data_IF_278616687148
#
_entry.id   IF_278616687148
#
_cell.length_a   1.000
_cell.length_b   1.000
_cell.length_c   1.000
_cell.angle_alpha   90.00
_cell.angle_beta   90.00
_cell.angle_gamma   90.00
#
_symmetry.space_group_name_H-M   'P 1'
#
loop_
_entity.id
_entity.type
_entity.pdbx_description
1 polymer ?
#
# COMPACT_ATOMS: atom_id res chain seq x y z
N UNK A 1 -20.49 68.65 33.39
CA UNK A 1 -21.01 67.64 33.34
C UNK A 1 -19.03 67.05 34.01
N UNK A 2 -19.70 66.09 34.88
CA UNK A 2 -18.24 64.92 35.57
C UNK A 2 -16.71 65.70 35.31
N UNK A 3 -16.20 65.74 36.68
CA UNK A 3 -15.63 65.00 37.30
C UNK A 3 -15.23 63.77 37.11
N UNK A 4 -13.57 63.50 37.60
CA UNK A 4 -12.86 64.01 38.81
C UNK A 4 -11.21 63.23 38.14
N UNK A 5 -10.42 63.56 38.28
CA UNK A 5 -9.51 63.75 39.44
C UNK A 5 -8.84 62.75 40.20
N UNK A 6 -7.77 62.14 40.24
CA UNK A 6 -5.81 62.65 40.07
C UNK A 6 -4.93 61.56 40.59
N UNK A 7 -3.93 61.50 40.48
CA UNK A 7 -2.79 61.46 41.24
C UNK A 7 -2.96 60.12 41.98
N UNK A 8 -2.05 59.29 41.80
CA UNK A 8 -0.42 59.28 42.73
C UNK A 8 -0.31 59.38 44.03
N UNK A 9 0.06 58.56 44.91
CA UNK A 9 1.37 58.74 45.57
C UNK A 9 2.28 57.49 45.64
N UNK A 10 3.18 57.97 46.34
CA UNK A 10 4.52 56.83 47.17
C UNK A 10 4.98 56.80 48.52
N UNK A 11 5.32 56.59 48.89
CA UNK A 11 6.14 56.28 50.07
C UNK A 11 5.92 54.82 50.84
N UNK A 12 7.32 54.23 51.17
CA UNK A 12 8.38 54.48 51.87
C UNK A 12 8.31 54.12 53.06
N UNK A 13 9.18 53.26 53.70
CA UNK A 13 8.82 52.51 55.33
C UNK A 13 9.39 53.15 56.45
N UNK A 14 8.76 52.58 58.14
CA UNK A 14 9.40 52.93 58.68
C UNK A 14 9.10 51.74 59.72
N UNK A 15 10.20 51.41 60.42
CA UNK A 15 10.48 50.27 61.97
C UNK A 15 10.64 50.47 63.67
N UNK A 16 9.28 49.60 64.32
CA UNK A 16 9.20 50.07 65.38
C UNK A 16 9.16 48.92 66.30
N UNK A 17 9.43 48.23 67.32
CA UNK A 17 9.93 47.46 68.13
C UNK A 17 8.76 47.21 69.14
N UNK A 18 8.32 46.21 69.83
CA UNK A 18 8.21 45.12 71.26
C UNK A 18 6.84 45.57 71.69
N UNK A 19 5.93 44.84 71.76
CA UNK A 19 4.81 44.19 73.00
C UNK A 19 4.26 42.65 72.55
N UNK A 20 3.56 42.34 73.20
CA UNK A 20 3.84 41.88 74.66
C UNK A 20 3.19 40.95 75.89
N UNK A 21 2.65 39.60 75.57
CA UNK A 21 1.58 38.79 76.50
C UNK A 21 0.11 38.63 76.56
N UNK A 22 -0.22 37.34 77.03
CA UNK A 22 -1.27 36.90 76.15
C UNK A 22 -2.72 37.01 76.82
N UNK A 23 -3.69 36.65 75.70
CA UNK A 23 -5.07 36.05 76.25
C UNK A 23 -5.53 34.74 75.36
N UNK A 24 -5.95 33.99 76.34
CA UNK A 24 -6.62 32.83 76.00
C UNK A 24 -8.17 32.35 75.37
N UNK A 25 -8.87 31.25 74.57
CA UNK A 25 -9.87 30.83 74.51
C UNK A 25 -10.55 31.28 73.85
N UNK A 26 -10.79 31.61 72.74
CA UNK A 26 -12.29 31.13 72.46
C UNK A 26 -12.00 30.25 71.37
N UNK A 27 -13.09 28.57 71.28
CA UNK A 27 -13.00 27.77 70.89
C UNK A 27 -13.91 27.63 70.09
N UNK A 28 -13.46 26.83 68.23
CA UNK A 28 -14.07 26.58 67.54
C UNK A 28 -13.35 25.74 66.72
N UNK A 29 -13.59 24.44 66.62
CA UNK A 29 -13.42 23.64 65.47
C UNK A 29 -14.43 22.51 64.76
N UNK A 30 -14.25 21.61 63.63
CA UNK A 30 -13.99 22.26 62.58
C UNK A 30 -14.90 22.78 61.22
N UNK A 31 -14.74 22.58 59.98
CA UNK A 31 -13.63 22.13 59.12
C UNK A 31 -13.55 23.37 58.05
N UNK A 32 -12.57 23.24 57.05
CA UNK A 32 -12.46 22.53 55.98
C UNK A 32 -11.29 22.02 55.67
N UNK A 33 -10.94 20.89 55.36
CA UNK A 33 -9.44 20.21 54.80
C UNK A 33 -10.32 20.50 53.36
N UNK A 34 -9.55 21.50 52.34
CA UNK A 34 -9.32 21.80 51.16
C UNK A 34 -8.66 20.70 50.74
N UNK A 35 -8.35 19.38 50.21
CA UNK A 35 -7.57 18.84 49.58
C UNK A 35 -6.84 19.17 48.53
N UNK A 36 -6.01 19.23 48.24
CA UNK A 36 -5.19 19.06 47.03
C UNK A 36 -6.05 18.21 46.15
N UNK A 37 -7.15 18.57 44.67
CA UNK A 37 -7.45 17.26 44.23
C UNK A 37 -6.26 17.23 43.68
N UNK A 38 -5.76 15.56 43.53
CA UNK A 38 -4.95 14.52 43.34
C UNK A 38 -4.72 14.99 41.64
N UNK A 39 -4.17 15.75 41.51
CA UNK A 39 -4.19 16.66 39.68
C UNK A 39 -3.09 15.59 39.17
N UNK A 40 -3.16 13.81 38.52
CA UNK A 40 -2.45 12.96 38.47
C UNK A 40 -1.74 13.76 37.08
N UNK A 41 -0.26 14.05 37.76
CA UNK A 41 0.46 14.23 36.24
C UNK A 41 0.07 13.97 34.97
N UNK A 42 0.02 14.57 34.11
CA UNK A 42 -1.06 13.85 33.21
C UNK A 42 0.35 13.09 32.34
N UNK A 43 1.48 13.62 31.94
CA UNK A 43 2.71 12.84 31.40
C UNK A 43 2.41 11.53 32.04
N UNK A 44 2.70 11.24 33.30
CA UNK A 44 2.76 9.92 34.30
C UNK A 44 1.85 9.48 34.11
N UNK A 45 0.01 9.96 33.95
CA UNK A 45 -0.83 9.06 33.41
C UNK A 45 -0.87 8.45 31.94
N UNK A 46 -0.49 9.34 31.09
CA UNK A 46 -0.24 9.17 30.04
C UNK A 46 0.99 7.70 29.44
N UNK A 47 2.45 7.88 30.12
CA UNK A 47 3.54 6.93 30.23
C UNK A 47 2.99 5.84 31.11
N UNK A 48 2.29 5.82 32.15
CA UNK A 48 1.81 4.80 32.73
C UNK A 48 0.61 3.65 31.97
N UNK A 49 -0.33 4.83 30.57
CA UNK A 49 -1.07 3.93 30.23
C UNK A 49 -0.06 3.32 29.19
N UNK A 50 0.59 4.18 28.56
CA UNK A 50 1.34 3.15 27.04
C UNK A 50 2.49 2.20 28.17
N UNK A 51 3.01 1.53 29.15
CA UNK A 51 3.21 0.85 29.98
C UNK A 51 2.11 -0.39 29.72
N UNK A 52 0.91 -0.43 30.27
CA UNK A 52 0.20 -0.82 30.39
C UNK A 52 -0.32 -1.41 28.72
N UNK A 53 -0.34 -0.40 27.97
CA UNK A 53 -0.63 -0.63 26.65
C UNK A 53 0.54 -1.97 25.71
N UNK A 54 1.42 -1.51 25.71
CA UNK A 54 2.71 -1.92 25.14
C UNK A 54 2.96 -3.62 25.74
N UNK A 55 3.24 -3.55 27.18
CA UNK A 55 3.05 -4.63 27.78
C UNK A 55 4.72 -4.59 28.58
N UNK A 56 5.68 -3.56 28.47
CA UNK A 56 7.16 -2.94 28.09
C UNK A 56 7.75 -3.17 30.06
N UNK A 57 6.62 -3.31 30.64
CA UNK A 57 7.23 -3.50 32.11
C UNK A 57 5.81 -3.57 33.34
N UNK A 58 5.31 -3.76 32.93
CA UNK A 58 3.83 -4.06 33.37
C UNK A 58 3.29 -5.38 32.42
N UNK A 59 2.08 -6.11 32.58
CA UNK A 59 1.31 -7.24 32.06
C UNK A 59 0.57 -6.21 30.96
N UNK A 60 0.35 -6.34 29.92
CA UNK A 60 -0.42 -6.13 28.85
C UNK A 60 -1.90 -5.91 29.50
N UNK A 61 -2.42 -5.20 29.42
CA UNK A 61 -3.75 -4.87 30.58
C UNK A 61 -4.82 -3.30 29.55
N UNK A 62 -5.47 -3.56 28.59
CA UNK A 62 -5.64 -2.49 27.62
C UNK A 62 -6.85 -1.37 28.09
N UNK A 63 -7.63 -2.28 29.23
CA UNK A 63 -8.43 -1.89 29.79
C UNK A 63 -7.89 -0.78 31.04
N UNK A 64 -6.79 -1.22 31.52
CA UNK A 64 -6.11 0.19 32.04
C UNK A 64 -5.20 1.03 31.38
N UNK A 65 -4.68 0.68 30.39
CA UNK A 65 -4.35 1.62 29.39
C UNK A 65 -5.89 2.55 28.84
N UNK A 66 -7.02 2.48 28.38
CA UNK A 66 -7.59 3.13 28.48
C UNK A 66 -8.08 3.65 28.81
N UNK A 67 -7.99 3.10 30.54
CA UNK A 67 -9.10 4.37 31.83
C UNK A 67 -7.65 5.22 31.86
N UNK A 68 -6.59 4.85 31.74
CA UNK A 68 -5.06 5.99 31.74
C UNK A 68 -5.14 7.64 30.71
N UNK A 69 -5.08 6.50 29.77
CA UNK A 69 -5.36 7.79 28.29
C UNK A 69 -6.66 8.03 28.15
N UNK A 70 -7.79 8.15 28.92
CA UNK A 70 -8.96 8.77 29.36
C UNK A 70 -8.64 10.19 30.34
N UNK A 71 -8.10 9.49 31.30
CA UNK A 71 -7.73 10.54 32.54
C UNK A 71 -7.03 11.94 31.64
N UNK A 72 -5.57 11.21 31.27
CA UNK A 72 -5.03 12.19 30.31
C UNK A 72 -5.56 13.24 29.11
N UNK A 73 -5.88 12.15 28.27
CA UNK A 73 -6.94 12.94 27.00
C UNK A 73 -7.85 14.08 27.28
N UNK A 74 -8.85 13.95 28.71
CA UNK A 74 -9.70 14.89 28.88
C UNK A 74 -8.85 16.11 29.97
N UNK A 75 -7.72 16.04 30.28
CA UNK A 75 -7.01 16.83 30.68
C UNK A 75 -6.38 18.04 29.23
N UNK A 76 -6.69 17.51 28.37
CA UNK A 76 -5.62 17.89 27.20
C UNK A 76 -4.78 17.71 26.46
N UNK A 77 -4.79 16.37 27.06
CA UNK A 77 -3.07 15.83 26.73
C UNK A 77 -3.18 14.86 24.60
N UNK A 78 -2.32 15.91 23.90
CA UNK A 78 -2.92 15.59 22.75
C UNK A 78 -2.34 13.96 22.22
N UNK A 79 -1.07 13.55 23.11
CA UNK A 79 -1.05 12.08 22.83
C UNK A 79 -1.73 11.05 23.35
N UNK A 80 -2.32 11.21 24.66
CA UNK A 80 -3.66 10.64 25.06
C UNK A 80 -4.20 10.41 23.83
N UNK A 81 -4.77 11.51 24.02
CA UNK A 81 -6.15 11.89 22.96
C UNK A 81 -6.29 11.10 21.47
N UNK A 82 -4.99 11.03 21.43
CA UNK A 82 -4.31 10.16 19.78
C UNK A 82 -4.53 8.76 20.03
N UNK A 83 -3.74 8.02 20.89
CA UNK A 83 -3.41 6.66 21.90
C UNK A 83 -5.64 5.99 22.22
N UNK A 84 -5.99 7.53 22.40
CA UNK A 84 -7.82 6.40 22.69
C UNK A 84 -8.51 7.29 21.43
N UNK A 85 -8.17 7.46 20.20
CA UNK A 85 -8.45 7.89 19.05
C UNK A 85 -7.92 5.47 18.54
N UNK A 86 -6.55 5.85 18.54
CA UNK A 86 -6.12 4.27 18.36
C UNK A 86 -7.23 3.16 18.76
N UNK A 87 -7.20 3.14 20.13
CA UNK A 87 -8.09 2.25 21.13
C UNK A 87 -9.36 1.99 20.74
N UNK A 88 -10.10 3.22 20.25
CA UNK A 88 -11.81 3.01 19.67
C UNK A 88 -11.47 2.46 18.59
N UNK A 89 -10.64 2.85 17.37
CA UNK A 89 -10.30 2.26 16.23
C UNK A 89 -10.43 1.09 16.07
N UNK A 90 -9.41 0.14 16.81
CA UNK A 90 -9.25 -1.09 17.02
C UNK A 90 -9.83 -2.12 17.79
N UNK A 91 -10.73 -1.42 18.91
CA UNK A 91 -11.39 -2.42 19.55
C UNK A 91 -10.81 -2.78 20.68
N UNK A 92 -9.60 -1.81 20.80
CA UNK A 92 -8.69 -2.16 22.47
C UNK A 92 -8.73 -1.69 23.23
N UNK A 93 -9.37 -2.78 24.09
CA UNK A 93 -9.82 -2.74 25.83
C UNK A 93 -10.97 -1.83 25.81
N UNK A 94 -11.80 -1.20 24.62
CA UNK A 94 -13.06 -0.81 24.48
C UNK A 94 -13.84 -1.29 23.16
N UNK A 95 -15.22 -1.21 23.23
CA UNK A 95 -15.81 -1.99 21.86
C UNK A 95 -15.67 -0.77 20.85
N UNK A 96 -15.18 -1.53 19.89
CA UNK A 96 -14.87 -0.62 18.32
C UNK A 96 -15.89 1.12 18.42
N UNK A 97 -15.25 1.76 17.59
CA UNK A 97 -16.23 2.91 17.08
C UNK A 97 -15.30 3.88 16.53
N UNK A 98 -15.35 3.22 14.98
CA UNK A 98 -14.96 4.75 14.29
C UNK A 98 -15.16 6.49 14.42
N UNK A 99 -16.25 6.56 14.49
CA UNK A 99 -17.04 7.87 14.71
C UNK A 99 -16.03 8.43 15.79
N UNK A 100 -16.00 7.83 16.97
CA UNK A 100 -15.76 8.31 18.39
C UNK A 100 -13.71 8.44 18.07
N UNK A 101 -13.35 7.36 17.69
CA UNK A 101 -12.24 7.55 16.61
C UNK A 101 -12.10 8.54 16.11
N UNK A 102 -12.61 9.15 15.18
CA UNK A 102 -12.25 10.43 14.41
C UNK A 102 -12.56 11.40 15.26
N UNK A 103 -13.19 11.12 16.38
CA UNK A 103 -13.51 12.97 16.95
C UNK A 103 -12.28 13.24 18.51
N UNK A 104 -11.85 11.93 18.64
CA UNK A 104 -10.27 12.02 19.54
C UNK A 104 -9.11 12.16 19.13
N UNK A 105 -8.85 11.76 17.52
CA UNK A 105 -8.28 12.10 16.39
C UNK A 105 -7.78 13.43 16.11
N UNK A 106 -9.14 13.67 15.94
CA UNK A 106 -9.71 15.25 15.57
C UNK A 106 -8.76 16.43 16.60
N UNK A 107 -9.27 15.97 17.82
CA UNK A 107 -9.02 16.87 19.07
C UNK A 107 -7.26 17.25 19.14
N UNK A 108 -6.67 15.92 18.99
CA UNK A 108 -5.21 15.63 18.65
C UNK A 108 -4.89 16.54 17.41
N UNK A 109 -5.06 16.63 16.56
CA UNK A 109 -5.17 16.78 15.07
C UNK A 109 -4.91 18.32 15.44
N UNK A 110 -5.95 18.68 15.86
CA UNK A 110 -6.32 20.49 15.87
C UNK A 110 -5.23 21.03 17.02
N UNK A 111 -5.06 20.11 18.07
CA UNK A 111 -3.52 20.70 18.73
C UNK A 111 -2.44 20.44 17.60
N UNK A 112 -2.22 19.97 16.67
CA UNK A 112 -0.85 19.85 15.95
C UNK A 112 -0.25 18.43 15.58
N UNK A 113 -0.45 17.35 16.17
CA UNK A 113 0.37 16.19 16.70
C UNK A 113 -0.25 15.59 14.65
N UNK A 114 1.38 15.67 14.55
CA UNK A 114 1.15 15.17 13.04
C UNK A 114 0.56 13.85 13.22
N UNK A 115 0.90 12.88 13.61
CA UNK A 115 -0.03 11.56 13.74
C UNK A 115 -1.17 11.10 13.45
N UNK A 116 -1.72 12.31 14.66
CA UNK A 116 -3.01 12.18 14.52
C UNK A 116 -4.03 13.42 13.33
N UNK A 117 -3.51 13.73 12.78
CA UNK A 117 -3.66 14.86 11.65
C UNK A 117 -3.26 13.91 10.20
N UNK A 118 -2.63 12.83 10.11
CA UNK A 118 -2.78 11.80 9.06
C UNK A 118 -3.82 10.50 9.52
N UNK A 119 -3.87 10.19 10.93
CA UNK A 119 -4.57 9.66 11.17
C UNK A 119 -6.65 10.32 10.70
N UNK A 120 -6.72 11.52 11.15
CA UNK A 120 -7.85 12.00 10.41
C UNK A 120 -7.94 11.72 9.00
N UNK A 121 -6.85 12.25 8.15
CA UNK A 121 -6.90 11.91 6.77
C UNK A 121 -7.30 10.51 6.31
N UNK A 122 -6.66 9.64 6.89
CA UNK A 122 -7.42 8.24 6.38
C UNK A 122 -8.46 8.14 6.99
N UNK A 123 -9.21 8.42 8.10
CA UNK A 123 -10.17 7.95 8.52
C UNK A 123 -11.50 8.56 7.23
N UNK A 124 -11.27 9.92 7.10
CA UNK A 124 -11.87 10.35 5.75
C UNK A 124 -11.84 10.14 4.47
N UNK A 125 -10.41 9.10 3.90
CA UNK A 125 -10.27 8.55 2.88
C UNK A 125 -10.94 7.48 3.11
N UNK A 126 -10.73 6.08 3.63
CA UNK A 126 -10.74 4.71 3.74
C UNK A 126 -12.27 4.31 4.81
N UNK A 127 -11.89 5.23 5.60
CA UNK A 127 -13.38 4.10 6.41
C UNK A 127 -14.41 4.23 6.26
N UNK A 128 -15.36 3.09 6.13
CA UNK A 128 -16.73 2.39 5.56
C UNK A 128 -17.63 3.21 6.60
N UNK A 129 -17.37 3.55 7.97
CA UNK A 129 -18.84 4.03 8.69
C UNK A 129 -18.27 5.59 8.64
N UNK A 130 -17.76 6.27 7.74
CA UNK A 130 -17.58 7.70 7.60
C UNK A 130 -17.63 8.48 6.08
N UNK A 131 -18.26 9.05 5.80
CA UNK A 131 -18.94 9.67 4.71
C UNK A 131 -17.59 10.10 4.48
N UNK A 132 -16.98 9.36 3.13
CA UNK A 132 -16.01 9.80 2.33
C UNK A 132 -15.94 11.45 2.14
N UNK A 133 -14.73 12.03 2.54
CA UNK A 133 -14.43 13.59 1.54
C UNK A 133 -12.90 13.92 1.88
N UNK A 134 -12.38 13.20 0.64
CA UNK A 134 -11.38 14.06 -0.01
C UNK A 134 -11.01 15.28 0.53
N UNK A 135 -11.33 16.09 -0.02
CA UNK A 135 -11.35 17.05 0.57
C UNK A 135 -10.45 17.84 2.02
N UNK A 136 -11.47 17.14 2.78
CA UNK A 136 -11.20 17.18 4.51
C UNK A 136 -9.93 16.32 5.01
N UNK A 137 -9.57 15.31 3.57
CA UNK A 137 -8.86 14.15 3.87
C UNK A 137 -6.79 14.64 3.27
N UNK A 138 -7.49 15.86 2.11
CA UNK A 138 -6.36 16.50 1.84
C UNK A 138 -5.84 17.73 2.58
N UNK A 139 -6.69 18.24 3.16
CA UNK A 139 -6.62 19.60 4.24
C UNK A 139 -5.73 18.87 5.30
N UNK A 140 -5.83 17.47 6.07
CA UNK A 140 -5.31 17.05 7.30
C UNK A 140 -4.16 16.59 6.52
N UNK A 141 -3.86 15.77 5.75
CA UNK A 141 -2.38 15.27 4.75
C UNK A 141 -1.38 16.21 4.52
N UNK A 142 -1.95 17.63 3.90
CA UNK A 142 -1.10 18.68 3.65
C UNK A 142 -0.71 19.49 5.20
N UNK A 143 -1.13 19.30 6.59
CA UNK A 143 -0.68 19.68 7.77
C UNK A 143 0.37 18.73 8.02
N UNK A 144 0.04 17.53 8.44
CA UNK A 144 0.94 16.24 8.86
C UNK A 144 2.28 16.42 7.79
N UNK A 145 2.07 16.10 6.75
CA UNK A 145 3.09 16.73 5.17
C UNK A 145 4.30 17.35 5.67
N UNK A 146 3.60 18.64 5.82
CA UNK A 146 4.27 19.76 6.02
C UNK A 146 4.90 19.90 7.47
N UNK A 147 4.55 18.78 8.57
CA UNK A 147 6.05 18.66 9.33
C UNK A 147 6.88 17.43 9.16
N UNK A 148 6.64 16.88 8.15
CA UNK A 148 7.17 15.96 7.64
C UNK A 148 6.83 14.46 7.54
N UNK A 149 5.74 14.28 8.35
CA UNK A 149 5.00 12.65 8.15
C UNK A 149 5.13 11.86 7.23
N UNK A 150 5.78 10.64 6.69
CA UNK A 150 6.05 10.63 5.78
C UNK A 150 5.15 9.60 5.16
N UNK A 151 3.66 9.54 5.95
CA UNK A 151 2.44 8.30 5.57
C UNK A 151 1.90 9.48 5.34
N UNK A 152 1.65 10.87 5.59
CA UNK A 152 0.88 11.69 4.84
C UNK A 152 1.61 12.42 3.78
N UNK A 153 2.70 12.22 3.70
CA UNK A 153 3.54 12.48 2.04
C UNK A 153 3.33 11.62 1.29
N UNK A 154 3.22 10.52 1.62
CA UNK A 154 2.74 9.38 0.71
C UNK A 154 1.12 9.50 0.50
N UNK A 155 0.19 9.49 1.22
CA UNK A 155 -1.44 9.49 0.57
C UNK A 155 -1.45 11.17 0.00
N UNK A 156 -0.92 12.06 0.16
CA UNK A 156 -0.52 13.32 -0.74
C UNK A 156 -0.26 12.66 -2.17
N UNK A 157 0.52 11.59 -2.47
CA UNK A 157 1.15 11.34 -3.77
C UNK A 157 -0.15 10.16 -4.25
N UNK A 158 -0.29 9.84 -3.68
CA UNK A 158 -1.35 8.66 -4.06
C UNK A 158 -2.96 9.60 -4.93
N UNK A 159 -3.12 10.79 -3.75
CA UNK A 159 -3.77 11.49 -4.33
C UNK A 159 -3.38 11.69 -5.74
N UNK A 160 -2.80 12.60 -5.79
CA UNK A 160 -2.24 13.06 -7.81
C UNK A 160 -2.15 11.87 -8.17
N UNK A 161 -2.28 10.43 -8.10
CA UNK A 161 -1.87 9.62 -9.23
C UNK A 161 -3.02 8.84 -9.65
N UNK A 162 -4.19 8.04 -8.38
CA UNK A 162 -5.83 7.24 -8.93
C UNK A 162 -6.63 7.51 -7.79
N UNK A 163 -6.62 8.68 -6.97
CA UNK A 163 -8.15 8.73 -6.35
C UNK A 163 -8.56 9.59 -7.42
N UNK A 164 -10.15 8.84 -6.98
CA UNK A 164 -11.67 9.25 -7.56
C UNK A 164 -11.53 10.25 -7.41
N UNK A 165 -12.03 11.31 -8.60
CA UNK A 165 -12.60 12.94 -8.37
C UNK A 165 -10.97 13.98 -7.97
N UNK A 166 -10.36 12.84 -8.01
CA UNK A 166 -8.97 14.13 -7.70
C UNK A 166 -8.39 14.42 -9.33
N UNK A 167 -8.03 15.76 -9.12
CA UNK A 167 -6.59 15.71 -10.52
C UNK A 167 -5.63 15.47 -10.42
N UNK A 168 -5.38 14.00 -11.44
CA UNK A 168 -4.38 13.59 -11.67
C UNK A 168 -2.90 14.47 -12.12
N UNK A 169 -2.21 14.40 -11.18
CA UNK A 169 -1.10 15.01 -11.13
C UNK A 169 0.55 14.81 -10.99
N UNK A 170 1.13 13.51 -12.03
CA UNK A 170 2.03 12.94 -11.62
C UNK A 170 3.78 13.65 -11.35
N UNK A 171 3.14 14.63 -12.02
CA UNK A 171 4.73 15.86 -11.19
C UNK A 171 4.28 16.28 -9.80
N UNK A 172 3.13 15.97 -9.56
CA UNK A 172 3.01 16.63 -7.63
C UNK A 172 3.18 15.19 -6.85
N UNK A 173 2.55 14.06 -7.60
CA UNK A 173 3.15 12.63 -7.13
C UNK A 173 4.66 12.28 -7.07
N UNK A 174 5.19 12.43 -7.80
CA UNK A 174 6.52 12.67 -8.06
C UNK A 174 6.99 13.18 -6.79
N UNK A 175 6.77 14.79 -6.56
CA UNK A 175 7.20 15.82 -5.54
C UNK A 175 6.79 14.78 -4.15
N UNK A 176 5.86 14.75 -3.57
CA UNK A 176 5.15 13.99 -2.86
C UNK A 176 5.97 12.70 -2.10
N UNK A 177 5.69 11.70 -3.05
CA UNK A 177 6.27 10.26 -2.90
C UNK A 177 7.63 10.85 -2.82
N UNK A 178 8.31 11.38 -3.29
CA UNK A 178 10.24 11.87 -3.00
C UNK A 178 10.41 12.13 -2.01
N UNK A 179 9.47 13.34 -1.29
CA UNK A 179 9.77 13.61 0.00
C UNK A 179 9.40 12.18 0.68
N UNK A 180 8.14 11.53 0.87
CA UNK A 180 8.28 10.33 1.84
C UNK A 180 9.15 9.20 1.54
N UNK A 181 9.50 8.74 0.08
CA UNK A 181 10.93 7.68 -0.08
C UNK A 181 12.24 8.18 0.48
N UNK A 182 12.67 9.47 0.71
CA UNK A 182 13.83 10.22 1.33
C UNK A 182 13.95 9.60 2.60
N UNK A 183 13.01 9.66 3.23
CA UNK A 183 12.87 9.47 4.63
C UNK A 183 12.59 7.76 5.13
N UNK A 184 12.80 6.65 3.97
CA UNK A 184 12.74 5.25 3.84
C UNK A 184 11.77 4.66 3.98
N UNK A 185 10.38 5.26 3.78
CA UNK A 185 8.93 4.63 4.00
C UNK A 185 8.69 4.48 2.65
N UNK A 186 8.75 2.63 2.47
CA UNK A 186 8.74 1.81 1.44
C UNK A 186 7.80 2.11 0.35
N UNK A 187 6.46 2.03 0.94
CA UNK A 187 5.44 1.98 0.18
C UNK A 187 5.83 3.55 -1.38
N UNK A 188 5.91 4.49 -0.68
CA UNK A 188 6.32 5.89 -1.21
C UNK A 188 7.66 5.26 -2.28
N UNK A 189 8.92 4.64 -1.78
CA UNK A 189 9.60 4.29 -2.61
C UNK A 189 9.35 3.17 -3.49
N UNK A 190 8.43 2.51 -3.95
CA UNK A 190 7.79 1.58 -4.74
C UNK A 190 6.85 2.28 -5.53
N UNK A 191 6.00 3.27 -4.94
CA UNK A 191 5.52 3.88 -5.95
C UNK A 191 6.19 4.78 -7.02
N UNK A 192 7.22 5.45 -6.11
CA UNK A 192 7.91 6.32 -6.81
C UNK A 192 8.85 5.80 -8.26
N UNK A 193 8.90 4.41 -7.86
CA UNK A 193 9.73 3.56 -8.61
C UNK A 193 8.99 3.56 -9.77
N UNK A 194 7.39 2.95 -9.59
CA UNK A 194 6.60 2.52 -10.22
C UNK A 194 6.29 3.36 -11.35
N UNK A 195 6.21 4.83 -10.77
CA UNK A 195 5.47 6.22 -12.05
C UNK A 195 7.38 6.26 -12.78
N UNK A 196 8.34 6.09 -12.09
CA UNK A 196 9.27 6.21 -13.35
C UNK A 196 9.37 5.35 -14.57
N UNK A 197 9.26 4.08 -13.86
CA UNK A 197 8.82 2.36 -14.62
C UNK A 197 8.30 2.84 -15.84
N UNK A 198 7.09 3.37 -15.65
CA UNK A 198 5.86 3.52 -16.16
C UNK A 198 6.16 4.97 -17.22
N UNK A 199 6.95 5.61 -16.80
CA UNK A 199 7.26 7.22 -17.56
C UNK A 199 5.82 7.70 -17.36
N UNK A 200 4.57 8.35 -16.63
CA UNK A 200 3.82 8.82 -16.76
C UNK A 200 3.64 9.96 -16.63
N UNK A 201 3.28 11.16 -17.20
CA UNK A 201 2.94 11.82 -17.85
C UNK A 201 4.86 12.59 -18.48
N UNK A 202 5.46 11.55 -18.77
CA UNK A 202 6.92 11.92 -19.47
C UNK A 202 7.12 10.70 -19.99
N UNK A 203 8.36 10.42 -20.15
CA UNK A 203 8.81 9.16 -20.78
C UNK A 203 9.54 8.56 -19.54
N UNK A 204 9.47 7.23 -19.66
CA UNK A 204 9.93 6.00 -18.73
C UNK A 204 11.60 6.57 -18.30
N UNK A 205 12.15 6.81 -16.73
CA UNK A 205 13.35 6.74 -16.08
C UNK A 205 13.64 5.29 -15.51
N UNK A 206 14.05 4.73 -16.76
CA UNK A 206 14.30 3.14 -15.68
C UNK A 206 15.29 3.19 -14.73
N UNK A 207 16.50 4.54 -15.24
CA UNK A 207 17.83 4.12 -13.67
C UNK A 207 17.10 4.76 -13.16
N UNK A 208 16.39 5.18 -12.37
CA UNK A 208 15.89 6.09 -10.97
C UNK A 208 14.76 5.07 -10.77
N UNK A 209 13.77 4.57 -11.98
CA UNK A 209 13.01 2.96 -11.02
C UNK A 209 13.63 2.22 -10.68
N UNK A 210 14.74 1.67 -11.20
CA UNK A 210 15.89 0.62 -10.91
C UNK A 210 16.44 0.52 -9.39
N UNK A 211 16.78 1.71 -9.41
CA UNK A 211 17.17 2.54 -7.98
C UNK A 211 16.39 2.69 -6.76
N UNK A 212 15.30 3.18 -7.19
CA UNK A 212 14.04 3.01 -5.92
C UNK A 212 13.70 1.52 -5.83
N UNK A 213 13.64 0.83 -7.03
CA UNK A 213 12.69 -0.49 -6.67
C UNK A 213 14.20 -1.39 -5.86
N UNK A 214 15.56 -1.05 -5.96
CA UNK A 214 15.96 -2.24 -5.60
C UNK A 214 16.49 -1.70 -4.22
N UNK A 215 15.88 -0.38 -3.80
CA UNK A 215 16.32 -0.25 -1.84
C UNK A 215 14.84 -0.82 -2.06
N UNK A 216 13.85 -0.85 -2.14
CA UNK A 216 12.49 -1.37 -1.55
C UNK A 216 13.20 -3.30 -1.38
N UNK A 217 13.39 -3.87 -2.40
CA UNK A 217 13.97 -5.40 -2.78
C UNK A 217 14.35 -5.94 -1.74
N UNK A 218 15.44 -5.01 -1.29
CA UNK A 218 16.33 -5.62 -0.78
C UNK A 218 16.29 -5.47 1.38
N UNK A 219 14.68 -5.00 1.10
CA UNK A 219 13.94 -5.19 2.26
C UNK A 219 12.97 -6.08 2.10
N UNK A 220 13.19 -7.09 1.43
CA UNK A 220 11.99 -8.51 1.34
C UNK A 220 10.64 -8.06 0.66
N UNK A 221 10.31 -7.28 0.13
CA UNK A 221 9.20 -6.92 -0.36
C UNK A 221 9.11 -7.08 -1.92
N UNK A 222 8.44 -8.34 -2.11
CA UNK A 222 8.04 -9.15 -3.49
C UNK A 222 8.30 -8.76 -4.68
N UNK A 223 6.96 -7.93 -4.39
CA UNK A 223 6.99 -7.21 -5.91
C UNK A 223 8.03 -6.25 -6.67
N UNK A 224 8.78 -5.87 -5.43
CA UNK A 224 10.22 -5.16 -5.96
C UNK A 224 11.35 -5.99 -6.46
N UNK A 225 11.45 -7.18 -5.74
CA UNK A 225 12.18 -8.21 -6.21
C UNK A 225 11.76 -8.60 -7.55
N UNK A 226 10.46 -9.09 -7.85
CA UNK A 226 9.98 -9.06 -9.26
C UNK A 226 10.56 -8.33 -10.23
N UNK A 227 10.00 -6.88 -10.04
CA UNK A 227 10.59 -6.10 -11.02
C UNK A 227 12.10 -5.54 -11.22
N UNK A 228 12.60 -5.80 -10.20
CA UNK A 228 14.36 -6.37 -10.28
C UNK A 228 14.44 -7.23 -11.33
N UNK A 229 14.06 -8.51 -11.18
CA UNK A 229 14.35 -9.70 -11.89
C UNK A 229 13.90 -9.33 -13.07
N UNK A 230 12.92 -8.80 -13.69
CA UNK A 230 12.49 -8.38 -15.12
C UNK A 230 13.18 -7.09 -15.42
N UNK A 231 13.95 -6.16 -14.73
CA UNK A 231 14.92 -5.08 -14.90
C UNK A 231 16.28 -5.56 -15.63
N UNK A 232 16.98 -6.73 -15.02
CA UNK A 232 17.94 -7.63 -15.20
C UNK A 232 17.55 -8.09 -16.56
N UNK A 233 16.34 -8.87 -16.70
CA UNK A 233 16.73 -9.35 -17.68
C UNK A 233 16.13 -8.44 -19.27
N UNK A 234 15.43 -7.73 -19.02
CA UNK A 234 15.07 -6.85 -20.15
C UNK A 234 16.55 -5.91 -20.72
N UNK A 235 17.13 -5.99 -19.13
CA UNK A 235 18.50 -4.19 -19.32
C UNK A 235 17.86 -2.83 -19.46
N UNK A 236 16.57 -3.03 -18.17
CA UNK A 236 16.05 -1.94 -18.51
C UNK A 236 16.99 -1.00 -16.97
N UNK A 237 17.12 0.05 -17.74
CA UNK A 237 17.88 1.08 -16.50
C UNK A 237 19.26 0.47 -15.98
N UNK A 238 19.32 -0.69 -16.40
CA UNK A 238 20.38 -1.52 -15.48
C UNK A 238 21.17 -2.13 -17.08
N UNK A 239 22.65 -2.89 -16.99
CA UNK A 239 22.84 -3.61 -17.76
C UNK A 239 22.38 -5.12 -17.43
N UNK A 240 21.85 -5.35 -18.66
CA UNK A 240 21.22 -6.00 -18.76
C UNK A 240 22.25 -7.60 -18.32
N UNK A 241 21.64 -8.45 -17.73
CA UNK A 241 22.10 -9.62 -16.84
C UNK A 241 21.17 -10.70 -16.36
N UNK A 242 21.35 -11.27 -17.35
CA UNK A 242 20.11 -12.47 -17.39
C UNK A 242 20.73 -13.61 -16.13
N UNK A 243 21.87 -13.51 -15.66
CA UNK A 243 21.97 -14.45 -14.55
C UNK A 243 21.74 -14.07 -13.13
N UNK A 244 21.72 -12.65 -12.90
CA UNK A 244 21.41 -11.93 -11.90
C UNK A 244 19.96 -12.24 -12.15
N UNK A 245 19.18 -11.97 -13.40
CA UNK A 245 17.56 -12.15 -12.95
C UNK A 245 16.83 -13.81 -12.80
N UNK A 246 18.00 -14.36 -13.27
CA UNK A 246 17.94 -16.16 -12.89
C UNK A 246 17.45 -16.19 -11.37
N UNK A 247 18.45 -15.77 -10.79
CA UNK A 247 19.24 -15.50 -9.11
C UNK A 247 18.00 -15.68 -8.70
N UNK A 248 17.19 -14.48 -9.24
CA UNK A 248 16.09 -13.72 -8.29
C UNK A 248 14.84 -14.27 -8.86
N UNK A 249 14.50 -14.82 -10.10
CA UNK A 249 13.45 -15.62 -10.20
C UNK A 249 13.56 -16.77 -9.32
N UNK A 250 14.86 -17.73 -9.15
CA UNK A 250 14.76 -18.73 -8.18
C UNK A 250 14.48 -18.22 -6.52
N UNK A 251 14.83 -17.22 -5.75
CA UNK A 251 14.46 -16.85 -4.90
C UNK A 251 12.69 -16.29 -4.61
N UNK A 252 12.84 -16.13 -6.03
CA UNK A 252 10.59 -15.84 -6.04
C UNK A 252 9.98 -17.00 -6.52
N UNK A 253 10.83 -18.04 -6.84
CA UNK A 253 10.48 -19.05 -7.20
C UNK A 253 10.42 -20.01 -5.44
N UNK A 254 11.21 -20.14 -4.74
CA UNK A 254 11.31 -20.07 -3.29
C UNK A 254 10.13 -19.22 -2.26
N UNK A 255 9.84 -18.69 -2.85
CA UNK A 255 8.43 -17.76 -1.98
C UNK A 255 7.32 -18.29 -2.72
N UNK A 256 7.14 -19.20 -3.85
CA UNK A 256 5.72 -19.69 -4.07
C UNK A 256 4.77 -18.49 -5.26
N UNK A 257 6.13 -18.09 -6.29
CA UNK A 257 5.90 -17.01 -7.39
C UNK A 257 5.08 -17.79 -8.52
N UNK A 258 4.17 -18.30 -9.20
CA UNK A 258 4.05 -18.97 -10.54
C UNK A 258 4.39 -17.87 -11.52
N UNK A 259 4.51 -16.70 -12.01
CA UNK A 259 5.18 -15.94 -12.33
C UNK A 259 6.53 -15.53 -12.55
N UNK A 260 7.66 -16.17 -10.94
CA UNK A 260 8.84 -16.44 -11.49
C UNK A 260 9.02 -17.43 -11.96
N UNK A 261 8.31 -18.70 -11.63
CA UNK A 261 8.28 -20.24 -12.15
C UNK A 261 8.19 -20.10 -13.97
N UNK A 262 6.93 -19.16 -14.63
CA UNK A 262 7.06 -19.08 -15.81
C UNK A 262 8.40 -17.93 -16.66
N UNK A 263 8.90 -17.06 -15.75
CA UNK A 263 9.93 -16.28 -16.23
C UNK A 263 11.24 -17.43 -16.41
N UNK A 264 11.36 -18.47 -15.45
CA UNK A 264 12.54 -19.33 -15.39
C UNK A 264 11.96 -20.66 -16.56
N UNK A 265 10.61 -20.71 -16.83
CA UNK A 265 10.56 -21.25 -18.33
C UNK A 265 11.30 -20.50 -19.20
N UNK A 266 10.78 -19.31 -19.47
CA UNK A 266 11.01 -18.87 -20.39
C UNK A 266 12.34 -18.41 -20.53
N UNK A 267 13.34 -18.66 -19.50
CA UNK A 267 14.64 -18.78 -19.91
C UNK A 267 15.62 -19.75 -20.20
N UNK A 268 15.12 -20.98 -19.88
CA UNK A 268 15.18 -22.28 -20.67
C UNK A 268 14.78 -21.97 -21.72
N UNK A 269 13.74 -22.11 -22.51
CA UNK A 269 12.84 -21.97 -23.54
C UNK A 269 14.05 -21.02 -24.26
N UNK A 270 14.80 -20.31 -24.04
CA UNK A 270 15.10 -18.90 -24.80
C UNK A 270 16.30 -19.73 -24.97
N UNK A 271 17.16 -20.22 -23.61
CA UNK A 271 18.76 -19.94 -23.60
C UNK A 271 19.44 -18.69 -23.03
N UNK A 272 18.52 -18.15 -22.34
CA UNK A 272 18.81 -16.63 -21.48
C UNK A 272 19.86 -16.78 -20.26
N UNK A 273 20.87 -16.68 -20.16
CA UNK A 273 21.52 -17.03 -18.97
C UNK A 273 21.33 -18.03 -18.22
N UNK A 274 21.17 -19.23 -18.85
CA UNK A 274 21.05 -20.42 -18.77
C UNK A 274 21.69 -21.65 -20.39
N UNK A 275 22.06 -23.07 -20.51
CA UNK A 275 21.47 -23.39 -21.72
C UNK A 275 20.41 -24.08 -22.10
N UNK A 276 19.79 -23.82 -23.13
CA UNK A 276 18.54 -23.95 -23.84
C UNK A 276 18.08 -25.09 -23.40
N UNK A 277 16.87 -25.27 -23.07
CA UNK A 277 16.55 -26.40 -22.42
C UNK A 277 14.84 -26.92 -22.30
N UNK A 278 14.34 -27.41 -23.44
CA UNK A 278 12.77 -27.25 -23.53
C UNK A 278 12.37 -28.10 -22.56
N UNK A 279 13.21 -29.23 -21.97
CA UNK A 279 12.21 -30.22 -21.08
C UNK A 279 12.19 -29.24 -19.56
N UNK A 280 13.02 -28.74 -19.25
CA UNK A 280 13.20 -27.62 -18.36
C UNK A 280 12.01 -26.63 -18.40
N UNK A 281 12.11 -26.08 -19.52
CA UNK A 281 11.01 -25.02 -19.94
C UNK A 281 9.09 -25.41 -19.33
N UNK A 282 9.39 -26.84 -19.98
CA UNK A 282 8.14 -27.23 -19.64
C UNK A 282 7.95 -27.64 -18.02
N UNK A 283 8.35 -28.32 -17.98
CA UNK A 283 9.07 -28.54 -16.38
C UNK A 283 8.53 -27.43 -15.08
N UNK A 284 8.96 -26.31 -15.61
CA UNK A 284 8.61 -24.92 -15.04
C UNK A 284 7.46 -24.09 -15.33
N UNK A 285 6.91 -24.37 -16.76
CA UNK A 285 5.70 -24.03 -17.24
C UNK A 285 4.75 -25.09 -16.28
N UNK A 286 4.66 -26.27 -16.31
CA UNK A 286 3.60 -27.21 -15.67
C UNK A 286 3.56 -26.91 -14.10
N UNK A 287 4.51 -26.25 -13.38
CA UNK A 287 4.68 -25.58 -12.13
C UNK A 287 3.77 -24.87 -12.13
N UNK A 288 4.15 -23.75 -12.94
CA UNK A 288 2.83 -22.35 -12.79
C UNK A 288 1.94 -22.96 -13.00
N UNK A 289 1.55 -23.53 -14.51
CA UNK A 289 -0.28 -23.82 -15.06
C UNK A 289 -0.70 -24.76 -13.78
N UNK A 290 -0.23 -25.03 -13.34
CA UNK A 290 -0.93 -26.26 -11.83
C UNK A 290 -1.31 -24.79 -10.83
N UNK A 291 -0.58 -23.64 -10.78
CA UNK A 291 -1.06 -22.71 -9.84
C UNK A 291 -2.22 -21.89 -11.11
N UNK A 292 -2.29 -22.22 -11.67
CA UNK A 292 -3.32 -21.40 -12.68
C UNK A 292 -2.89 -20.04 -13.46
N UNK A 293 -1.79 -20.30 -13.83
CA UNK A 293 -1.09 -19.02 -14.66
C UNK A 293 -1.30 -19.24 -16.07
N UNK A 294 -2.17 -18.33 -16.61
CA UNK A 294 -2.29 -18.33 -17.75
C UNK A 294 -1.81 -18.41 -18.94
N UNK A 295 -0.27 -17.81 -18.82
CA UNK A 295 1.22 -17.48 -19.42
C UNK A 295 1.26 -18.90 -19.82
N UNK A 296 1.71 -19.40 -18.53
CA UNK A 296 2.55 -20.95 -18.52
C UNK A 296 1.85 -22.20 -18.80
N UNK A 297 -0.32 -21.91 -18.85
CA UNK A 297 -0.54 -22.87 -19.73
C UNK A 297 -0.82 -22.71 -20.84
N UNK A 298 -0.80 -21.52 -21.44
CA UNK A 298 -0.81 -21.30 -22.90
C UNK A 298 0.44 -22.22 -23.18
N UNK A 299 2.28 -21.27 -22.64
CA UNK A 299 3.27 -21.55 -23.12
C UNK A 299 3.88 -23.29 -23.21
N UNK A 300 3.49 -24.03 -22.18
CA UNK A 300 3.24 -25.08 -21.82
C UNK A 300 2.24 -25.98 -23.17
N UNK A 301 1.11 -25.51 -23.95
CA UNK A 301 0.32 -26.02 -24.43
C UNK A 301 1.24 -26.04 -26.10
N UNK A 302 1.47 -24.85 -25.53
CA UNK A 302 2.62 -24.33 -27.25
C UNK A 302 3.62 -25.34 -27.21
N UNK A 303 4.68 -25.99 -25.94
CA UNK A 303 5.51 -27.14 -25.95
C UNK A 303 5.23 -28.21 -26.45
N UNK A 304 3.67 -28.62 -26.09
CA UNK A 304 2.86 -30.29 -26.67
C UNK A 304 2.36 -29.52 -27.59
N UNK A 305 2.01 -28.72 -28.15
CA UNK A 305 1.15 -28.43 -29.60
C UNK A 305 2.88 -29.09 -30.63
N UNK A 306 3.69 -28.74 -30.04
CA UNK A 306 5.04 -28.69 -31.25
C UNK A 306 6.33 -29.58 -30.96
N UNK A 307 5.60 -30.46 -29.83
CA UNK A 307 7.13 -31.64 -29.63
C UNK A 307 8.37 -31.04 -29.30
N UNK A 308 8.00 -30.12 -28.57
CA UNK A 308 9.23 -29.28 -28.19
C UNK A 308 9.38 -29.37 -26.32
N UNK A 309 10.51 -30.42 -25.89
CA UNK A 309 10.56 -30.98 -24.77
C UNK A 309 9.85 -31.55 -24.22
N UNK A 310 8.64 -32.39 -24.87
CA UNK A 310 7.40 -32.87 -24.90
C UNK A 310 7.35 -33.77 -26.03
N UNK A 311 6.58 -34.69 -25.36
CA UNK A 311 5.98 -35.93 -26.95
C UNK A 311 4.49 -34.43 -27.25
N UNK A 312 4.59 -35.04 -28.41
CA UNK A 312 4.07 -34.14 -29.13
C UNK A 312 2.25 -34.49 -28.68
N UNK A 313 1.20 -33.50 -28.53
CA UNK A 313 0.29 -33.93 -28.08
C UNK A 313 -1.02 -32.96 -27.64
N UNK A 314 -1.62 -32.81 -29.08
CA UNK A 314 -2.69 -31.90 -29.20
C UNK A 314 -3.67 -32.00 -28.49
N UNK A 315 -3.92 -32.91 -27.80
CA UNK A 315 -5.25 -32.98 -26.89
C UNK A 315 -4.93 -32.09 -25.66
N UNK A 316 -3.89 -32.30 -24.80
CA UNK A 316 -3.16 -32.05 -23.58
C UNK A 316 -2.99 -30.30 -24.38
N UNK A 317 -2.41 -29.98 -25.61
CA UNK A 317 -2.46 -28.53 -25.87
C UNK A 317 -3.97 -27.77 -26.06
N UNK A 318 -4.76 -28.54 -26.68
CA UNK A 318 -6.32 -28.19 -26.21
C UNK A 318 -6.70 -27.89 -25.03
N UNK A 319 -6.23 -28.81 -24.30
CA UNK A 319 -6.68 -28.76 -22.70
C UNK A 319 -6.00 -27.60 -22.42
N UNK A 320 -5.11 -27.04 -22.24
CA UNK A 320 -4.41 -26.14 -21.75
C UNK A 320 -4.00 -24.65 -22.37
N UNK A 321 -4.74 -24.82 -23.80
CA UNK A 321 -5.38 -23.53 -24.35
C UNK A 321 -6.62 -22.95 -23.85
N UNK A 322 -7.52 -24.29 -23.72
CA UNK A 322 -8.62 -23.90 -23.09
C UNK A 322 -8.96 -23.38 -21.46
N UNK A 323 -8.06 -23.80 -20.77
CA UNK A 323 -7.98 -23.78 -19.04
C UNK A 323 -7.10 -21.85 -19.41
N UNK A 324 -6.29 -21.31 -20.53
CA UNK A 324 -6.08 -20.37 -20.13
C UNK A 324 -6.50 -19.43 -20.58
N UNK A 325 -7.63 -19.87 -22.47
CA UNK A 325 -8.72 -19.16 -22.62
C UNK A 325 -9.96 -18.60 -22.32
N UNK A 326 -10.33 -19.15 -21.10
CA UNK A 326 -10.98 -19.40 -19.78
C UNK A 326 -10.79 -18.66 -18.97
N UNK A 327 -9.46 -18.12 -18.88
CA UNK A 327 -8.88 -16.64 -17.80
C UNK A 327 -8.83 -15.45 -19.07
N UNK A 328 -9.16 -15.62 -20.13
CA UNK A 328 -9.40 -14.12 -20.86
C UNK A 328 -7.99 -13.92 -21.18
N UNK A 329 -6.80 -15.09 -21.11
CA UNK A 329 -5.39 -15.06 -22.14
C UNK A 329 -5.74 -14.94 -23.98
N UNK A 330 -5.38 -13.49 -23.98
CA UNK A 330 -5.71 -13.35 -25.65
C UNK A 330 -4.60 -14.45 -27.02
N UNK A 331 -3.66 -14.79 -26.26
CA UNK A 331 -2.72 -15.60 -26.88
C UNK A 331 -3.11 -17.35 -26.87
N UNK A 332 -3.40 -17.17 -25.75
CA UNK A 332 -4.59 -18.86 -25.60
C UNK A 332 -5.80 -18.57 -26.27
N UNK A 333 -6.59 -17.76 -26.60
CA UNK A 333 -7.50 -17.37 -27.38
C UNK A 333 -7.15 -17.69 -29.09
N UNK A 334 -5.98 -16.91 -29.52
CA UNK A 334 -5.83 -16.82 -30.55
C UNK A 334 -5.29 -18.60 -30.98
N UNK A 335 -4.33 -19.30 -29.87
CA UNK A 335 -4.17 -20.37 -30.68
C UNK A 335 -5.70 -21.38 -30.49
N UNK A 336 -6.18 -21.63 -30.05
CA UNK A 336 -7.05 -22.45 -29.61
C UNK A 336 -7.84 -22.01 -30.84
N UNK A 337 -8.22 -20.62 -31.34
CA UNK A 337 -8.56 -20.44 -33.21
C UNK A 337 -7.83 -21.08 -33.70
N UNK A 338 -6.43 -21.34 -33.76
CA UNK A 338 -5.58 -22.66 -34.71
C UNK A 338 -5.94 -23.46 -34.73
N UNK A 339 -5.92 -24.42 -33.03
CA UNK A 339 -6.46 -25.25 -33.57
C UNK A 339 -7.61 -26.05 -33.93
N UNK A 340 -8.70 -24.89 -33.82
CA UNK A 340 -10.55 -25.28 -34.71
C UNK A 340 -10.34 -24.69 -36.35
N UNK A 341 -9.20 -23.87 -36.91
CA UNK A 341 -8.53 -23.69 -38.02
C UNK A 341 -8.11 -25.05 -38.80
N UNK A 342 -7.35 -25.61 -37.70
CA UNK A 342 -6.13 -27.30 -38.24
C UNK A 342 -7.39 -28.02 -37.88
N UNK A 343 -8.40 -28.61 -37.35
CA UNK A 343 -8.83 -29.59 -36.95
C UNK A 343 -7.17 -30.67 -36.20
N UNK A 344 -7.27 -29.87 -35.09
CA UNK A 344 -5.61 -30.63 -34.09
C UNK A 344 -6.71 -30.91 -32.71
N UNK A 345 -6.66 -32.06 -32.45
CA UNK A 345 -7.63 -32.87 -31.37
C UNK A 345 -9.35 -32.48 -31.74
N UNK A 346 -9.22 -31.54 -32.42
CA UNK A 346 -10.81 -31.40 -32.23
C UNK A 346 -11.27 -31.06 -34.17
N UNK A 347 -12.50 -31.39 -34.61
CA UNK A 347 -13.12 -31.27 -36.23
C UNK A 347 -12.79 -30.01 -36.20
N UNK A 348 -12.21 -29.72 -37.53
CA UNK A 348 -11.53 -28.34 -38.28
C UNK A 348 -13.26 -27.72 -38.66
N UNK A 349 -13.49 -26.69 -38.10
CA UNK A 349 -14.80 -25.65 -37.69
C UNK A 349 -13.91 -24.14 -37.54
N UNK A 350 -14.01 -23.68 -38.66
CA UNK A 350 -13.51 -22.12 -39.34
C UNK A 350 -14.52 -20.85 -38.21
N UNK A 351 -15.87 -21.77 -37.90
CA UNK A 351 -16.77 -20.84 -37.33
C UNK A 351 -16.20 -20.05 -35.78
N UNK A 352 -15.96 -21.76 -35.11
CA UNK A 352 -15.27 -21.64 -34.03
C UNK A 352 -13.91 -20.98 -34.07
N UNK A 353 -13.51 -20.99 -35.26
CA UNK A 353 -11.84 -20.14 -35.08
C UNK A 353 -12.28 -19.00 -35.16
N UNK A 354 -13.42 -18.49 -35.80
CA UNK A 354 -13.69 -17.06 -35.84
C UNK A 354 -14.31 -16.58 -34.71
N UNK A 355 -15.08 -17.74 -33.74
CA UNK A 355 -15.28 -17.24 -32.47
C UNK A 355 -14.06 -16.49 -31.06
N UNK A 356 -13.34 -17.35 -31.56
CA UNK A 356 -12.13 -17.57 -30.57
C UNK A 356 -11.09 -16.38 -31.19
N UNK A 357 -10.68 -16.11 -32.24
CA UNK A 357 -10.23 -15.26 -32.82
C UNK A 357 -10.54 -13.76 -32.66
N UNK A 358 -11.95 -13.17 -32.86
CA UNK A 358 -12.84 -12.17 -32.01
C UNK A 358 -12.57 -11.99 -31.00
N UNK A 359 -12.74 -13.11 -29.98
CA UNK A 359 -12.19 -12.45 -28.48
C UNK A 359 -10.73 -12.08 -28.12
N UNK A 360 -9.68 -12.62 -29.35
CA UNK A 360 -8.71 -12.46 -28.76
C UNK A 360 -8.38 -10.92 -29.85
N UNK A 361 -8.82 -10.73 -30.47
CA UNK A 361 -9.14 -9.38 -31.30
C UNK A 361 -10.15 -8.11 -30.75
N UNK A 362 -10.48 -8.57 -30.22
CA UNK A 362 -11.36 -7.40 -29.03
C UNK A 362 -10.48 -7.01 -27.94
N UNK A 363 -9.38 -7.95 -27.63
CA UNK A 363 -8.17 -7.53 -26.76
C UNK A 363 -7.23 -6.80 -27.46
N UNK A 364 -7.09 -7.00 -28.63
CA UNK A 364 -6.12 -6.08 -29.25
C UNK A 364 -5.28 -6.96 -30.24
N UNK A 365 -5.41 -8.38 -29.85
CA UNK A 365 -4.40 -9.79 -30.16
C UNK A 365 -4.07 -9.13 -31.92
N UNK A 366 -3.46 -8.55 -32.67
CA UNK A 366 -3.27 -7.87 -34.26
C UNK A 366 -3.69 -9.05 -35.25
N UNK A 367 -2.60 -10.29 -34.57
CA UNK A 367 -2.19 -11.56 -35.89
C UNK A 367 -3.85 -12.29 -35.80
N UNK A 368 -4.74 -11.82 -34.43
CA UNK A 368 -5.85 -12.12 -34.43
C UNK A 368 -6.76 -11.76 -35.67
N UNK A 369 -6.83 -10.40 -35.41
CA UNK A 369 -6.95 -9.72 -36.75
C UNK A 369 -7.65 -9.92 -38.17
N UNK A 370 -5.78 -10.07 -38.30
CA UNK A 370 -5.39 -10.85 -39.45
C UNK A 370 -5.69 -12.00 -40.04
N UNK A 371 -5.97 -13.06 -39.26
CA UNK A 371 -6.46 -14.71 -39.39
C UNK A 371 -7.75 -14.18 -39.68
N UNK A 372 -9.16 -13.31 -38.73
CA UNK A 372 -9.84 -12.99 -39.09
C UNK A 372 -10.35 -12.44 -40.66
N UNK A 373 -9.32 -11.93 -41.30
CA UNK A 373 -9.68 -11.22 -42.60
C UNK A 373 -9.14 -12.12 -43.79
N UNK A 374 -8.30 -13.05 -43.07
CA UNK A 374 -7.72 -14.20 -44.03
C UNK A 374 -9.09 -14.91 -44.34
N UNK A 375 -9.53 -15.14 -42.89
CA UNK A 375 -10.88 -16.29 -43.32
C UNK A 375 -12.10 -15.79 -43.90
N UNK A 376 -12.48 -14.37 -43.87
CA UNK A 376 -13.30 -13.82 -44.94
C UNK A 376 -13.15 -13.65 -45.97
N UNK A 377 -11.57 -13.23 -46.43
CA UNK A 377 -11.18 -13.27 -48.04
C UNK A 377 -11.09 -14.95 -48.91
N UNK A 378 -10.86 -15.54 -48.10
CA UNK A 378 -11.07 -17.14 -48.44
C UNK A 378 -12.17 -17.75 -48.61
N UNK A 379 -13.63 -17.16 -47.78
CA UNK A 379 -14.99 -17.49 -48.33
C UNK A 379 -15.47 -18.57 -46.79
N UNK A 380 -14.56 -19.01 -45.89
CA UNK A 380 -14.72 -19.41 -45.17
C UNK A 380 -15.71 -19.01 -43.94
N UNK A 381 -15.97 -18.00 -43.61
CA UNK A 381 -16.95 -17.39 -43.05
C UNK A 381 -17.84 -16.38 -43.66
N UNK A 382 -18.99 -15.89 -43.07
CA UNK A 382 -19.54 -14.91 -43.75
C UNK A 382 -19.08 -13.60 -43.77
N UNK A 383 -19.04 -12.55 -44.18
CA UNK A 383 -18.79 -11.24 -44.41
C UNK A 383 -19.56 -10.39 -43.23
#
# INVERSE_FOLDING_TARGET
>A
MNISNTKKNVRVCFLVLLTGLPVSACSFEPTDKVSPTEQIDISKAYQLGLNYYKGNSVKQDYNKAFELFQKAANQGDPQAQFQLGVMYDNGEGISENKAKALQWYKKAAEQGLADAQNSVGVKYLYSEDIDRDYDKAIKWFKKAAAQGQPEAQFHLGEYYTNIEDSPIDYSQAIKWYKKSAKQGFYPAEFNLASLYYKGVGAKPNYPEAFKWYKRVAIKGYTPAQFQIAVMYYDGLGVKQDYRKAFELFQILEGQGYASAQHNLGVMYEKGEGVKQDYEKAAQWYQKAAEQGYSLSQNDLGSLYYSGRGVEEDYDKAFELYSEAAAQEEAIAQFNLGEMYYHGDSVPQDYNKAYEWYQKAADQGYQESQDRIDQLRNEGKINR
#
